data_IF_424990008536
#
_entry.id   IF_424990008536
#
_cell.length_a   1.000
_cell.length_b   1.000
_cell.length_c   1.000
_cell.angle_alpha   90.00
_cell.angle_beta   90.00
_cell.angle_gamma   90.00
#
_symmetry.space_group_name_H-M   'P 1'
#
loop_
_entity.id
_entity.type
_entity.pdbx_description
1 polymer ?
#
# COMPACT_ATOMS: atom_id res chain seq x y z
N UNK A 1 -17.17 -27.67 -17.06
CA UNK A 1 -17.37 -26.53 -16.66
C UNK A 1 -16.07 -25.76 -16.19
N UNK A 2 -15.56 -24.07 -16.62
CA UNK A 2 -15.00 -23.37 -15.95
C UNK A 2 -14.71 -23.61 -14.53
N UNK A 3 -13.84 -23.86 -13.57
CA UNK A 3 -13.43 -23.75 -12.22
C UNK A 3 -12.93 -22.30 -11.67
N UNK A 4 -13.05 -21.88 -11.12
CA UNK A 4 -12.81 -20.71 -10.52
C UNK A 4 -12.42 -21.05 -9.33
N UNK A 5 -11.29 -20.71 -9.02
CA UNK A 5 -10.45 -20.64 -7.36
C UNK A 5 -10.42 -19.64 -6.66
N UNK A 6 -11.31 -19.42 -5.65
CA UNK A 6 -11.00 -17.89 -5.10
C UNK A 6 -10.50 -18.62 -3.49
N UNK A 7 -9.02 -17.61 -3.44
CA UNK A 7 -8.50 -18.33 -2.48
C UNK A 7 -8.71 -17.37 -1.02
N UNK A 8 -9.15 -16.17 -1.37
CA UNK A 8 -8.87 -15.14 -0.04
C UNK A 8 -10.59 -14.69 -0.38
N UNK A 9 -11.20 -13.92 1.07
CA UNK A 9 -12.54 -13.17 0.63
C UNK A 9 -12.77 -12.15 0.36
N UNK A 10 -13.51 -11.94 -1.20
CA UNK A 10 -13.83 -11.28 -1.78
C UNK A 10 -15.78 -10.99 -1.81
N UNK A 11 -16.11 -10.20 -2.21
CA UNK A 11 -17.73 -10.00 -2.15
C UNK A 11 -18.33 -10.89 -2.37
N UNK A 12 -19.90 -10.98 -1.74
CA UNK A 12 -20.72 -11.77 -2.05
C UNK A 12 -21.22 -11.59 -3.51
N UNK A 13 -21.31 -10.65 -4.02
CA UNK A 13 -21.97 -10.28 -5.31
C UNK A 13 -20.38 -10.27 -6.26
N UNK A 14 -19.77 -10.15 -6.16
CA UNK A 14 -18.70 -10.80 -6.81
C UNK A 14 -18.56 -12.25 -7.28
N UNK A 15 -18.89 -13.31 -6.24
CA UNK A 15 -18.86 -14.96 -6.58
C UNK A 15 -20.32 -14.92 -7.18
N UNK A 16 -21.19 -14.20 -6.46
CA UNK A 16 -22.94 -14.26 -7.54
C UNK A 16 -22.51 -14.05 -8.39
N UNK A 17 -21.72 -13.23 -9.03
CA UNK A 17 -21.82 -12.92 -10.45
C UNK A 17 -21.16 -13.90 -11.30
N UNK A 18 -20.09 -14.75 -10.95
CA UNK A 18 -19.06 -16.06 -11.28
C UNK A 18 -20.45 -16.68 -11.54
N UNK A 19 -20.67 -17.40 -10.53
CA UNK A 19 -22.08 -18.24 -10.34
C UNK A 19 -22.64 -18.02 -11.79
N UNK A 20 -23.40 -17.08 -11.86
CA UNK A 20 -24.12 -16.54 -12.67
C UNK A 20 -23.80 -16.28 -14.35
N UNK A 21 -22.55 -16.45 -14.26
CA UNK A 21 -22.00 -16.53 -15.65
C UNK A 21 -21.60 -17.74 -16.23
N UNK A 22 -22.09 -18.54 -15.07
CA UNK A 22 -21.95 -20.12 -15.17
C UNK A 22 -20.41 -20.71 -14.88
N UNK A 23 -19.94 -20.37 -14.21
CA UNK A 23 -18.68 -20.78 -13.98
C UNK A 23 -18.98 -21.97 -12.52
N UNK A 24 -17.91 -22.45 -12.12
CA UNK A 24 -18.00 -23.42 -10.85
C UNK A 24 -16.64 -22.53 -10.22
N UNK A 25 -17.83 -21.80 -9.09
CA UNK A 25 -16.87 -21.44 -8.15
C UNK A 25 -16.40 -21.77 -6.61
N UNK A 26 -14.81 -22.25 -6.64
CA UNK A 26 -14.68 -23.46 -5.36
C UNK A 26 -14.13 -22.07 -4.81
N UNK A 27 -14.44 -22.01 -3.15
CA UNK A 27 -13.82 -20.95 -1.95
C UNK A 27 -12.92 -21.92 -1.12
N UNK A 28 -11.95 -21.53 -1.62
CA UNK A 28 -10.84 -22.14 -0.15
C UNK A 28 -10.10 -21.22 0.25
N UNK A 29 -10.58 -20.75 1.89
CA UNK A 29 -9.84 -19.34 2.39
C UNK A 29 -8.95 -19.94 3.38
N UNK A 30 -7.87 -19.58 3.03
CA UNK A 30 -6.75 -19.77 4.04
C UNK A 30 -6.03 -20.60 4.01
N UNK A 31 -5.82 -20.75 2.41
CA UNK A 31 -4.99 -22.27 2.01
C UNK A 31 -3.48 -21.55 2.19
N UNK A 32 -2.57 -23.07 2.92
CA UNK A 32 -0.72 -22.63 2.93
C UNK A 32 -0.40 -22.99 1.74
N UNK A 33 0.60 -23.00 1.43
CA UNK A 33 1.61 -23.55 0.27
C UNK A 33 1.16 -24.28 -0.24
N UNK A 34 1.12 -25.80 0.31
CA UNK A 34 0.88 -27.27 -0.04
C UNK A 34 -0.46 -27.27 -0.47
N UNK A 35 -1.30 -26.65 0.37
CA UNK A 35 -2.53 -26.95 0.07
C UNK A 35 -2.98 -26.26 -1.27
N UNK A 36 -2.35 -24.90 -1.17
CA UNK A 36 -2.83 -24.50 -2.87
C UNK A 36 -1.92 -24.61 -3.98
N UNK A 37 -1.00 -25.69 -3.65
CA UNK A 37 -0.09 -26.52 -4.80
C UNK A 37 -1.45 -27.54 -5.42
N UNK A 38 -1.91 -28.25 -4.38
CA UNK A 38 -3.09 -28.86 -4.75
C UNK A 38 -4.27 -28.41 -5.18
N UNK A 39 -5.22 -27.40 -4.03
CA UNK A 39 -6.26 -26.90 -4.24
C UNK A 39 -5.99 -26.08 -6.37
N UNK A 40 -4.93 -25.71 -6.90
CA UNK A 40 -4.81 -25.20 -8.14
C UNK A 40 -4.89 -26.08 -9.05
N UNK A 41 -5.08 -27.35 -8.69
CA UNK A 41 -5.12 -28.67 -9.84
C UNK A 41 -6.16 -28.48 -10.66
N UNK A 42 -6.54 -28.51 -11.59
CA UNK A 42 -8.03 -28.09 -12.62
C UNK A 42 -8.35 -27.29 -12.26
N UNK A 43 -7.99 -25.84 -11.93
CA UNK A 43 -8.23 -24.50 -11.98
C UNK A 43 -8.38 -24.02 -13.18
N UNK A 44 -9.13 -22.98 -14.31
CA UNK A 44 -9.02 -22.39 -14.96
C UNK A 44 -8.41 -21.04 -14.63
N UNK A 45 -9.00 -20.67 -13.51
CA UNK A 45 -8.83 -19.18 -12.86
C UNK A 45 -8.60 -19.67 -11.45
N UNK A 46 -7.67 -18.03 -10.96
CA UNK A 46 -7.96 -18.33 -9.94
C UNK A 46 -8.01 -16.58 -9.13
N UNK A 47 -8.55 -16.53 -8.25
CA UNK A 47 -8.82 -15.12 -7.41
C UNK A 47 -8.25 -15.23 -6.45
N UNK A 48 -7.29 -13.92 -6.15
CA UNK A 48 -6.31 -13.75 -4.53
C UNK A 48 -6.71 -12.54 -4.62
N UNK A 49 -6.02 -12.07 -3.63
CA UNK A 49 -5.89 -10.43 -2.69
C UNK A 49 -4.77 -10.72 -2.56
N UNK A 50 -4.06 -10.37 -1.28
CA UNK A 50 -2.61 -9.64 -1.29
C UNK A 50 -1.95 -10.90 0.00
N UNK A 51 -2.64 -11.93 0.44
CA UNK A 51 -2.21 -13.33 1.36
C UNK A 51 -1.65 -14.16 0.61
N UNK A 52 -2.75 -14.40 -0.55
CA UNK A 52 -2.22 -15.71 -1.40
C UNK A 52 -0.95 -15.30 -2.47
N UNK A 53 0.22 -15.63 -2.31
CA UNK A 53 1.36 -15.42 -3.59
C UNK A 53 0.91 -17.13 -4.41
N UNK A 54 1.34 -16.24 -5.73
CA UNK A 54 1.62 -17.04 -7.18
C UNK A 54 2.42 -17.15 -7.76
N UNK A 55 3.96 -18.43 -7.11
CA UNK A 55 4.84 -18.17 -7.38
C UNK A 55 5.29 -19.02 -8.59
N UNK A 56 6.14 -19.61 -9.23
CA UNK A 56 7.02 -20.43 -10.46
C UNK A 56 6.19 -21.39 -9.99
N UNK A 57 5.81 -22.37 -9.34
CA UNK A 57 5.87 -23.30 -8.60
C UNK A 57 4.18 -23.70 -8.93
N UNK A 58 3.30 -22.81 -8.22
CA UNK A 58 1.99 -22.21 -8.55
C UNK A 58 1.27 -22.58 -9.81
N UNK A 59 1.95 -21.40 -10.58
CA UNK A 59 2.10 -21.63 -12.18
C UNK A 59 1.81 -22.83 -12.45
N UNK A 60 3.31 -23.24 -12.16
CA UNK A 60 3.52 -24.85 -13.01
C UNK A 60 2.69 -25.66 -12.86
N UNK A 61 2.16 -25.85 -11.35
CA UNK A 61 0.77 -26.92 -11.19
C UNK A 61 -0.25 -26.52 -11.64
N UNK A 62 -1.00 -25.47 -12.32
CA UNK A 62 -1.94 -24.98 -12.83
C UNK A 62 -2.26 -24.80 -14.08
N UNK A 63 -1.98 -26.58 -14.69
CA UNK A 63 -1.86 -27.01 -15.98
C UNK A 63 -3.27 -26.45 -17.06
N UNK A 64 -4.30 -26.12 -16.74
CA UNK A 64 -5.37 -25.98 -17.04
C UNK A 64 -5.86 -24.11 -16.65
N UNK A 65 -4.89 -23.31 -16.15
CA UNK A 65 -5.06 -22.10 -15.73
C UNK A 65 -4.50 -21.38 -17.06
N UNK A 66 -5.77 -20.13 -17.11
CA UNK A 66 -5.60 -19.36 -18.20
C UNK A 66 -6.03 -17.73 -17.42
N UNK A 67 -5.77 -17.79 -16.33
CA UNK A 67 -6.48 -16.40 -16.11
C UNK A 67 -6.06 -16.50 -14.58
N UNK A 68 -4.95 -15.40 -13.94
CA UNK A 68 -4.79 -14.88 -12.58
C UNK A 68 -5.54 -13.60 -12.20
N UNK A 69 -6.52 -13.51 -11.87
CA UNK A 69 -7.39 -12.58 -11.12
C UNK A 69 -6.68 -11.88 -9.83
N UNK A 70 -5.94 -11.08 -9.57
CA UNK A 70 -5.87 -10.06 -8.31
C UNK A 70 -6.77 -8.71 -7.50
N UNK A 71 -7.95 -9.17 -6.76
CA UNK A 71 -8.47 -8.56 -6.49
C UNK A 71 -8.39 -6.86 -5.68
N UNK A 72 -7.37 -6.43 -6.45
CA UNK A 72 -6.26 -5.29 -5.49
C UNK A 72 -5.80 -4.92 -6.96
N UNK A 73 -4.74 -3.79 -6.72
CA UNK A 73 -3.90 -3.08 -7.57
C UNK A 73 -2.54 -3.70 -7.31
N UNK A 74 -2.03 -3.85 -6.76
CA UNK A 74 -0.07 -4.14 -7.15
C UNK A 74 -0.69 -6.04 -7.28
N UNK A 75 0.63 -6.47 -7.59
CA UNK A 75 1.01 -7.68 -8.66
C UNK A 75 2.29 -8.39 -7.96
N UNK A 76 2.83 -7.79 -6.89
CA UNK A 76 3.83 -7.82 -6.23
C UNK A 76 3.71 -9.32 -5.40
N UNK A 77 2.73 -9.75 -5.63
CA UNK A 77 2.04 -11.48 -4.77
C UNK A 77 2.34 -12.38 -5.97
N UNK A 78 2.51 -11.48 -7.41
CA UNK A 78 2.11 -13.07 -8.28
C UNK A 78 3.28 -12.78 -9.28
N UNK A 79 3.89 -14.28 -9.77
CA UNK A 79 5.00 -14.52 -10.79
C UNK A 79 4.29 -14.01 -12.12
N UNK A 80 4.80 -12.67 -12.42
CA UNK A 80 3.99 -12.35 -13.61
C UNK A 80 4.80 -12.70 -15.03
N UNK A 81 6.21 -12.84 -15.13
CA UNK A 81 7.01 -13.03 -15.92
C UNK A 81 6.88 -14.71 -16.07
N UNK A 82 6.35 -15.39 -15.08
CA UNK A 82 5.80 -17.13 -15.03
C UNK A 82 4.90 -17.09 -15.46
N UNK A 83 3.59 -16.41 -15.25
CA UNK A 83 2.50 -16.69 -15.69
C UNK A 83 2.54 -16.18 -17.77
N UNK A 84 3.23 -15.46 -17.69
CA UNK A 84 3.79 -14.99 -19.42
C UNK A 84 4.02 -15.36 -19.65
N UNK A 85 5.52 -16.38 -19.81
CA UNK A 85 5.88 -17.14 -20.35
C UNK A 85 5.01 -18.89 -20.51
N UNK A 86 4.18 -19.04 -19.66
CA UNK A 86 2.77 -20.25 -19.86
C UNK A 86 1.48 -19.42 -20.65
N UNK A 87 1.53 -18.04 -20.92
CA UNK A 87 0.35 -17.48 -22.10
C UNK A 87 -0.95 -17.33 -20.45
N UNK A 88 -0.27 -17.48 -19.41
CA UNK A 88 -1.74 -17.11 -18.21
C UNK A 88 -1.80 -15.24 -18.61
N UNK A 89 -2.93 -15.06 -18.41
CA UNK A 89 -3.44 -13.79 -18.27
C UNK A 89 -3.02 -13.19 -17.24
N UNK A 90 -2.64 -12.23 -16.25
CA UNK A 90 -3.04 -11.38 -15.12
C UNK A 90 -3.56 -10.30 -15.48
N UNK A 91 -4.89 -9.97 -14.53
CA UNK A 91 -5.06 -9.08 -14.65
C UNK A 91 -5.72 -8.89 -12.58
N UNK A 92 -5.66 -6.93 -12.73
CA UNK A 92 -5.76 -6.62 -11.63
C UNK A 92 -6.67 -5.72 -11.18
N UNK A 93 -7.19 -5.04 -10.18
CA UNK A 93 -8.48 -4.18 -9.95
C UNK A 93 -7.50 -2.61 -9.76
N UNK A 94 -7.23 -1.67 -10.97
CA UNK A 94 -6.34 -0.80 -10.31
C UNK A 94 -7.36 0.47 -9.54
N UNK A 95 -8.82 0.43 -9.67
CA UNK A 95 -9.60 1.53 -9.10
C UNK A 95 -9.95 1.15 -7.90
N UNK A 96 -9.78 -0.08 -7.31
CA UNK A 96 -10.58 -0.82 -5.94
C UNK A 96 -10.70 -0.17 -4.21
N UNK A 97 -9.71 0.43 -4.20
CA UNK A 97 -8.85 0.54 -3.58
C UNK A 97 -8.24 2.45 -2.67
N UNK A 98 -8.05 2.99 -4.15
CA UNK A 98 -7.43 4.10 -4.20
C UNK A 98 -8.01 5.11 -3.41
N UNK A 99 -8.94 5.49 -2.98
CA UNK A 99 -9.80 6.51 -1.87
C UNK A 99 -9.16 5.75 -0.52
N UNK A 100 -9.55 4.32 -0.40
CA UNK A 100 -9.98 3.68 1.40
C UNK A 100 -8.29 4.27 1.66
N UNK A 101 -7.69 3.61 0.73
CA UNK A 101 -5.47 4.08 0.63
C UNK A 101 -5.62 5.32 1.53
N UNK A 102 -6.33 6.25 0.49
CA UNK A 102 -5.64 7.56 0.97
C UNK A 102 -6.41 8.05 1.70
N UNK A 103 -7.75 7.61 2.50
CA UNK A 103 -8.21 7.91 3.72
C UNK A 103 -7.88 7.08 4.93
N UNK A 104 -7.60 6.32 4.65
CA UNK A 104 -6.43 5.29 5.86
C UNK A 104 -5.11 6.23 6.32
N UNK A 105 -4.41 6.79 4.99
CA UNK A 105 -3.21 7.45 4.85
C UNK A 105 -3.93 8.73 5.81
N UNK A 106 -4.52 9.63 5.87
CA UNK A 106 -4.89 10.48 6.27
C UNK A 106 -5.55 10.13 7.98
N UNK A 107 -6.32 9.30 8.16
CA UNK A 107 -5.99 8.70 9.48
C UNK A 107 -4.96 8.24 10.32
N UNK A 108 -3.87 8.11 9.90
CA UNK A 108 -2.81 7.30 10.56
C UNK A 108 -1.89 8.83 10.76
N UNK A 109 -2.07 9.38 10.10
CA UNK A 109 -1.19 10.97 10.06
C UNK A 109 -1.76 11.71 11.00
N UNK A 110 -3.39 12.07 10.80
CA UNK A 110 -4.17 12.35 12.03
C UNK A 110 -4.04 12.13 13.25
N UNK A 111 -4.12 10.25 13.40
CA UNK A 111 -3.40 9.67 14.32
C UNK A 111 -2.25 10.03 15.40
N UNK A 112 -1.37 10.07 14.21
CA UNK A 112 0.32 10.32 14.60
C UNK A 112 0.50 11.53 15.24
N UNK A 113 -0.19 12.83 14.43
CA UNK A 113 0.05 13.83 14.71
C UNK A 113 -0.22 14.09 16.07
N UNK A 114 -1.48 13.79 16.82
CA UNK A 114 -2.72 13.80 18.51
C UNK A 114 -2.35 13.06 18.63
N UNK A 115 -0.92 11.88 18.71
CA UNK A 115 -1.09 10.87 19.84
C UNK A 115 -2.00 10.15 20.02
N UNK A 116 -3.05 9.43 18.93
CA UNK A 116 -4.31 8.99 19.52
C UNK A 116 -4.29 7.62 19.98
N UNK A 117 -3.12 7.07 19.31
CA UNK A 117 -3.56 5.44 20.39
C UNK A 117 -2.59 5.42 21.38
N UNK A 118 -1.51 6.00 21.92
CA UNK A 118 -0.95 5.78 23.21
C UNK A 118 -1.77 6.43 24.20
N UNK A 119 -2.32 7.98 23.96
CA UNK A 119 -3.67 8.56 24.38
C UNK A 119 -4.78 7.24 25.60
N UNK A 120 -4.97 6.84 24.02
CA UNK A 120 -6.05 5.93 24.75
C UNK A 120 -5.66 4.93 24.93
N UNK A 121 -4.38 4.12 24.55
CA UNK A 121 -4.20 3.21 25.54
C UNK A 121 -4.22 3.56 27.48
N UNK A 122 -3.32 5.22 27.62
CA UNK A 122 -3.38 5.27 28.66
C UNK A 122 -4.54 5.52 29.51
N UNK A 123 -5.78 6.13 28.82
CA UNK A 123 -7.03 6.62 29.22
C UNK A 123 -8.19 5.08 29.39
N UNK A 124 -7.47 4.06 28.55
CA UNK A 124 -7.87 2.33 28.99
C UNK A 124 -7.72 1.93 30.24
N UNK A 125 -6.23 2.41 30.10
CA UNK A 125 -5.35 1.65 31.64
C UNK A 125 -5.11 2.63 32.98
N UNK A 126 -6.76 3.58 32.69
CA UNK A 126 -6.60 4.34 33.69
C UNK A 126 -6.44 5.53 33.94
N UNK A 127 -5.07 5.94 33.38
CA UNK A 127 -4.40 7.12 33.24
C UNK A 127 -4.46 8.23 32.50
N UNK A 128 -4.48 9.26 33.36
CA UNK A 128 -5.14 10.37 32.87
C UNK A 128 -4.06 11.41 32.96
N UNK A 129 -3.08 11.45 31.38
CA UNK A 129 -1.84 11.59 31.29
C UNK A 129 -2.01 12.94 30.36
N UNK A 130 -3.22 13.76 30.92
CA UNK A 130 -3.64 15.43 29.27
C UNK A 130 -2.01 15.32 28.92
N UNK A 131 -1.24 16.18 29.89
CA UNK A 131 0.12 16.68 29.25
C UNK A 131 0.72 16.77 28.45
N UNK A 132 1.10 14.47 28.75
CA UNK A 132 1.80 13.73 28.36
C UNK A 132 1.97 13.76 26.58
N UNK A 133 0.44 13.96 26.28
CA UNK A 133 -0.27 13.66 24.81
C UNK A 133 -0.56 14.61 24.07
N UNK A 134 0.02 15.84 24.28
CA UNK A 134 0.30 16.77 23.58
C UNK A 134 0.46 16.85 22.19
N UNK A 135 -0.64 16.67 20.96
CA UNK A 135 0.10 16.97 19.50
C UNK A 135 0.58 17.92 18.42
N UNK A 136 0.60 18.04 17.93
CA UNK A 136 1.07 19.14 16.70
C UNK A 136 -0.26 18.76 15.61
N UNK A 137 -0.54 20.48 15.42
CA UNK A 137 -1.24 20.90 14.66
C UNK A 137 -0.42 20.68 13.17
N UNK A 138 -1.66 20.14 12.05
CA UNK A 138 -0.94 20.11 10.57
C UNK A 138 -1.29 21.62 10.24
N UNK A 139 -1.59 23.01 9.98
CA UNK A 139 -1.57 24.05 9.79
C UNK A 139 0.04 24.25 9.53
N UNK A 140 0.40 25.04 8.70
CA UNK A 140 1.17 25.33 8.30
C UNK A 140 2.72 24.23 8.40
N UNK A 141 2.15 22.89 8.57
CA UNK A 141 3.33 21.86 8.10
C UNK A 141 3.25 21.29 6.59
N UNK A 142 4.74 20.97 6.74
CA UNK A 142 5.15 20.57 5.06
C UNK A 142 4.76 18.91 5.04
N UNK A 143 3.86 18.64 4.38
CA UNK A 143 3.85 17.39 4.28
C UNK A 143 4.55 16.75 2.43
N UNK A 144 5.90 15.98 2.90
CA UNK A 144 6.24 15.22 1.68
C UNK A 144 5.60 13.86 1.50
N UNK A 145 5.29 14.18 -0.16
CA UNK A 145 4.78 13.06 -0.97
C UNK A 145 5.44 11.95 -1.60
N UNK A 146 5.69 10.89 -1.36
CA UNK A 146 6.86 10.12 -2.18
C UNK A 146 6.04 9.01 -3.00
N UNK A 147 5.87 9.47 -4.39
CA UNK A 147 4.76 9.72 -5.50
C UNK A 147 3.28 9.90 -5.35
N UNK A 148 3.69 10.60 -6.68
CA UNK A 148 2.56 11.49 -6.81
C UNK A 148 1.21 11.12 -7.50
N UNK A 149 0.79 9.57 -7.79
CA UNK A 149 0.54 8.76 -8.40
C UNK A 149 -1.36 8.89 -7.89
N UNK A 150 -2.07 7.77 -8.02
CA UNK A 150 -3.66 8.05 -8.16
C UNK A 150 -3.90 7.98 -6.56
N UNK A 151 -3.38 7.31 -5.63
CA UNK A 151 -3.41 7.80 -4.02
C UNK A 151 -2.83 8.98 -3.20
N UNK A 152 -1.33 9.18 -3.91
CA UNK A 152 -0.48 10.30 -3.62
C UNK A 152 -1.63 11.49 -3.89
N UNK A 153 -2.38 11.89 -4.93
CA UNK A 153 -3.13 13.23 -5.24
C UNK A 153 -4.15 12.89 -4.72
N UNK A 154 -4.97 12.11 -3.98
CA UNK A 154 -5.94 12.12 -3.17
C UNK A 154 -5.31 12.60 -1.87
N UNK A 155 -4.48 12.29 -1.56
CA UNK A 155 -3.95 12.56 0.00
C UNK A 155 -3.51 13.90 -0.23
N UNK A 156 -2.83 14.49 -1.14
CA UNK A 156 -2.40 15.80 -1.44
C UNK A 156 -3.66 16.80 -1.13
N UNK A 157 -4.84 16.19 -2.02
CA UNK A 157 -6.20 17.39 -2.20
C UNK A 157 -6.55 17.30 -0.52
N UNK A 158 -6.54 16.09 0.23
CA UNK A 158 -7.12 16.31 1.77
C UNK A 158 -5.99 17.38 2.48
N UNK A 159 -4.84 17.26 2.49
CA UNK A 159 -3.82 17.67 3.12
C UNK A 159 -3.57 18.94 3.06
N UNK A 160 -4.33 19.70 1.72
CA UNK A 160 -3.99 20.64 1.80
C UNK A 160 -5.64 21.78 2.23
N UNK A 161 -6.20 20.72 2.53
CA UNK A 161 -8.20 21.35 3.41
C UNK A 161 -7.74 21.36 5.03
N UNK A 162 -6.40 20.26 5.01
CA UNK A 162 -5.84 21.04 6.78
C UNK A 162 -4.85 22.46 6.91
N UNK A 163 -4.57 22.55 5.44
CA UNK A 163 -3.31 23.91 5.64
C UNK A 163 -2.73 23.49 5.59
N UNK A 164 -1.53 21.95 4.98
CA UNK A 164 -0.55 21.87 4.90
C UNK A 164 0.37 22.59 3.59
N UNK A 165 1.40 22.32 3.69
CA UNK A 165 2.14 22.61 2.16
C UNK A 165 2.97 21.52 1.90
N UNK A 166 2.66 21.07 0.57
CA UNK A 166 2.87 19.95 -0.01
C UNK A 166 4.43 19.67 -0.92
N UNK A 167 4.75 19.00 -0.95
CA UNK A 167 6.04 19.10 -1.53
C UNK A 167 6.51 17.65 -2.46
N UNK A 168 6.21 16.95 -3.32
CA UNK A 168 6.31 15.64 -3.87
C UNK A 168 7.89 15.08 -4.20
N UNK A 169 7.96 14.10 -4.12
CA UNK A 169 9.03 13.37 -5.05
C UNK A 169 8.30 12.30 -5.70
N UNK A 170 8.21 12.33 -7.37
CA UNK A 170 7.93 10.97 -8.52
C UNK A 170 8.78 11.85 -9.25
N UNK A 171 9.34 10.33 -10.10
CA UNK A 171 10.12 11.25 -11.01
C UNK A 171 9.80 10.37 -12.44
N UNK A 172 8.54 10.45 -12.52
CA UNK A 172 7.42 10.16 -13.68
C UNK A 172 6.61 11.52 -13.86
N UNK A 173 6.10 11.89 -12.78
CA UNK A 173 5.56 13.14 -13.07
C UNK A 173 5.91 14.49 -13.52
N UNK A 174 5.38 15.10 -14.21
CA UNK A 174 5.85 16.33 -14.83
C UNK A 174 5.45 17.47 -13.73
N UNK A 175 6.56 18.90 -14.22
CA UNK A 175 6.16 19.86 -12.70
C UNK A 175 4.75 20.11 -13.36
N UNK A 176 4.94 20.63 -14.26
CA UNK A 176 3.01 21.06 -14.67
C UNK A 176 2.05 20.44 -14.05
N UNK A 177 1.82 19.11 -13.84
CA UNK A 177 0.78 18.39 -13.53
C UNK A 177 1.12 18.50 -12.06
N UNK A 178 2.15 19.06 -11.07
CA UNK A 178 2.26 18.86 -9.64
C UNK A 178 1.90 20.07 -9.38
N UNK A 179 2.24 21.24 -10.14
CA UNK A 179 1.33 22.71 -10.29
C UNK A 179 0.29 22.82 -9.80
N UNK A 180 -0.64 22.22 -10.88
CA UNK A 180 -2.00 22.15 -10.30
C UNK A 180 -2.45 21.46 -9.22
N UNK A 181 -2.01 20.72 -8.98
CA UNK A 181 -2.11 20.19 -7.29
C UNK A 181 -1.47 21.34 -6.47
N UNK A 182 -1.03 22.56 -6.98
CA UNK A 182 -0.01 23.18 -5.36
C UNK A 182 0.91 22.04 -4.84
N UNK A 183 1.61 21.30 -5.52
CA UNK A 183 2.75 20.42 -4.77
C UNK A 183 3.79 21.04 -5.79
N UNK A 184 4.97 21.17 -5.13
CA UNK A 184 6.13 21.71 -5.69
C UNK A 184 6.75 19.74 -5.77
N UNK A 185 7.83 19.91 -7.15
CA UNK A 185 8.27 18.49 -6.88
C UNK A 185 9.79 18.90 -6.32
N UNK A 186 10.57 17.89 -5.71
CA UNK A 186 11.51 18.20 -5.26
C UNK A 186 12.50 16.66 -5.64
N UNK A 187 13.60 16.97 -4.94
CA UNK A 187 14.72 15.50 -5.01
C UNK A 187 14.38 14.91 -3.99
N UNK A 188 14.66 13.46 -3.84
CA UNK A 188 14.05 12.88 -2.42
C UNK A 188 14.62 13.77 -1.04
N UNK A 189 16.19 13.89 -1.24
CA UNK A 189 17.19 14.65 -0.15
C UNK A 189 16.50 15.95 0.02
N UNK A 190 15.56 16.98 -0.81
CA UNK A 190 15.25 17.88 -0.62
C UNK A 190 13.94 17.87 0.22
N UNK A 191 13.32 17.11 -0.17
CA UNK A 191 11.95 16.74 0.37
C UNK A 191 12.06 15.57 1.92
N UNK A 192 13.21 15.34 2.36
CA UNK A 192 13.25 15.30 3.35
C UNK A 192 13.89 15.70 4.47
N UNK A 193 14.79 16.63 3.84
CA UNK A 193 15.17 18.18 4.81
C UNK A 193 14.10 19.01 5.14
N UNK A 194 13.00 19.04 4.66
CA UNK A 194 12.07 20.10 5.09
C UNK A 194 10.63 19.62 5.11
N UNK A 195 10.59 18.26 5.22
CA UNK A 195 9.37 17.66 5.95
C UNK A 195 9.48 17.88 7.05
N UNK A 196 8.19 17.94 7.16
CA UNK A 196 7.28 17.52 9.09
C UNK A 196 6.48 15.71 9.39
N UNK A 197 5.90 15.60 8.11
CA UNK A 197 5.03 14.67 7.76
C UNK A 197 5.74 14.19 5.98
N UNK A 198 5.98 12.93 5.99
CA UNK A 198 6.38 12.18 4.61
C UNK A 198 5.35 11.01 4.55
N UNK A 199 4.64 10.85 3.53
CA UNK A 199 3.86 9.54 3.05
C UNK A 199 4.00 9.21 2.08
N UNK A 200 3.69 7.81 1.94
CA UNK A 200 4.38 6.98 0.96
C UNK A 200 3.12 6.11 -0.17
N UNK A 201 3.53 6.59 -1.52
CA UNK A 201 2.16 6.14 -2.17
C UNK A 201 3.15 5.46 -3.73
N UNK A 202 4.64 5.17 -3.63
CA UNK A 202 5.00 3.96 -4.24
C UNK A 202 4.67 2.60 -4.38
N UNK A 203 5.08 2.04 -6.18
CA UNK A 203 4.51 0.91 -5.20
C UNK A 203 6.15 0.03 -5.22
N UNK A 204 6.51 -1.35 -5.23
CA UNK A 204 7.56 -1.84 -4.44
C UNK A 204 8.03 -2.33 -6.34
N UNK A 205 9.30 -1.90 -6.31
CA UNK A 205 10.06 -2.37 -6.99
C UNK A 205 11.53 -2.19 -7.29
N UNK A 206 12.51 -2.75 -7.77
CA UNK A 206 13.73 -2.90 -7.27
C UNK A 206 14.13 -1.18 -6.57
N UNK A 207 14.19 -0.58 -7.44
CA UNK A 207 14.19 1.14 -7.44
C UNK A 207 13.83 1.52 -6.23
N UNK A 208 12.75 1.02 -5.59
CA UNK A 208 11.93 1.32 -4.10
C UNK A 208 12.21 0.99 -2.96
N UNK A 209 12.77 -0.52 -3.27
CA UNK A 209 13.24 -1.24 -1.89
C UNK A 209 14.15 -0.30 -1.35
N UNK A 210 13.62 -0.22 -0.03
CA UNK A 210 15.12 0.49 1.05
C UNK A 210 15.36 2.12 0.84
N UNK A 211 13.79 2.45 -0.01
CA UNK A 211 14.25 3.82 -0.38
C UNK A 211 14.35 5.19 0.38
N UNK A 212 13.46 4.20 1.63
CA UNK A 212 13.81 5.45 3.01
C UNK A 212 15.02 4.31 4.08
N UNK A 213 15.93 4.72 4.38
CA UNK A 213 17.09 3.82 4.22
C UNK A 213 18.32 4.64 5.65
N UNK A 214 18.71 4.36 6.46
CA UNK A 214 19.80 5.18 7.21
C UNK A 214 20.56 6.15 6.45
N UNK A 215 20.75 5.75 5.41
CA UNK A 215 21.27 7.51 4.59
C UNK A 215 20.39 8.32 4.40
N UNK A 216 18.68 8.20 3.65
CA UNK A 216 18.02 9.16 3.80
C UNK A 216 17.19 10.02 4.53
N UNK A 217 17.15 8.77 5.94
CA UNK A 217 17.05 9.22 7.36
C UNK A 217 18.17 9.98 7.84
N UNK A 218 19.12 10.34 7.48
CA UNK A 218 20.09 11.24 7.75
C UNK A 218 19.92 13.16 7.52
N UNK A 219 19.36 13.41 6.44
CA UNK A 219 18.61 14.29 5.78
C UNK A 219 17.11 14.60 6.66
N UNK A 220 16.50 14.20 7.66
CA UNK A 220 15.08 14.36 8.27
C UNK A 220 15.15 14.83 9.24
N UNK A 221 14.23 16.19 9.39
CA UNK A 221 13.99 16.63 10.82
C UNK A 221 14.10 15.79 11.81
N UNK A 222 14.52 15.61 13.07
CA UNK A 222 14.30 14.87 14.56
C UNK A 222 13.13 14.50 14.69
N UNK A 223 11.68 15.51 14.33
CA UNK A 223 10.57 15.24 14.66
C UNK A 223 9.89 14.93 13.60
N UNK A 224 10.39 14.01 12.22
CA UNK A 224 9.80 14.09 11.29
C UNK A 224 8.62 12.88 11.68
N UNK A 225 7.78 12.75 10.82
CA UNK A 225 5.91 11.87 11.00
C UNK A 225 6.35 11.04 9.33
N UNK A 226 6.38 9.40 9.47
CA UNK A 226 6.24 9.08 8.71
C UNK A 226 4.96 7.35 8.16
N UNK A 227 4.66 8.33 7.32
CA UNK A 227 3.40 7.18 7.03
C UNK A 227 3.41 6.61 6.03
N UNK A 228 3.95 5.08 6.06
CA UNK A 228 3.63 4.06 5.37
C UNK A 228 2.09 2.97 5.05
N UNK A 229 1.47 4.07 4.33
CA UNK A 229 0.28 2.91 3.67
C UNK A 229 0.68 1.65 2.41
N UNK A 230 1.56 1.95 1.74
CA UNK A 230 2.03 1.16 0.36
C UNK A 230 2.20 -0.11 0.65
N UNK A 231 3.61 -0.59 0.63
CA UNK A 231 4.43 -1.98 1.15
C UNK A 231 5.21 -1.79 2.23
N UNK A 232 5.59 -3.10 2.37
CA UNK A 232 6.61 -3.21 3.14
C UNK A 232 7.63 -3.27 2.66
N UNK A 233 9.19 -3.06 3.30
CA UNK A 233 10.20 -2.98 2.27
C UNK A 233 10.55 -1.73 1.50
N UNK A 234 9.77 -0.71 1.40
CA UNK A 234 10.28 0.82 1.11
C UNK A 234 10.59 1.41 2.23
N UNK A 235 10.17 1.24 3.19
CA UNK A 235 11.06 1.96 4.50
C UNK A 235 12.13 0.56 5.13
N UNK A 236 13.36 0.78 5.36
CA UNK A 236 14.10 -0.46 5.86
C UNK A 236 13.33 0.24 7.39
N UNK A 237 12.80 -0.97 7.68
CA UNK A 237 12.15 -0.92 8.96
C UNK A 237 13.41 -1.11 10.49
N UNK A 238 14.31 -1.35 9.78
CA UNK A 238 15.90 -1.49 10.94
C UNK A 238 16.63 -0.19 11.22
N UNK A 239 16.58 0.30 9.92
CA UNK A 239 17.36 2.12 9.93
C UNK A 239 16.29 2.42 10.41
N UNK A 240 15.21 2.63 10.11
CA UNK A 240 14.14 3.40 11.27
C UNK A 240 14.11 3.21 12.18
N UNK A 241 14.32 2.03 12.89
CA UNK A 241 14.13 1.77 14.36
C UNK A 241 15.64 2.06 15.20
N UNK A 242 16.67 1.87 14.21
CA UNK A 242 17.89 3.13 14.94
C UNK A 242 17.78 4.40 14.78
N UNK A 243 17.12 4.86 13.84
CA UNK A 243 17.02 6.26 13.98
C UNK A 243 16.36 6.68 15.10
N UNK A 244 14.71 6.22 15.18
CA UNK A 244 13.99 6.51 16.44
C UNK A 244 14.57 6.11 17.39
N UNK A 245 15.91 5.03 18.08
CA UNK A 245 16.53 5.22 19.02
C UNK A 245 17.46 6.30 19.58
N UNK A 246 17.91 7.01 18.38
CA UNK A 246 19.36 7.70 18.59
C UNK A 246 18.70 9.70 18.82
#
# INVERSE_FOLDING_TARGET
>A
MFRVLVTEKISQSGLSHLEKSGYEVDVQLGLDETQLLDAIQGAHAIIIRSATKITKEVIAQGKDLVVIGRAGIGLDNVDVAAATEQGIMVVNAPKSNILSAAEHTMALLLAQARNIPPANEALRNGRWERNKWTGVELADKTLGIIGLGRIGKLVAQRALSFGMKLVAYDPFVAPERAKQLSVDLLSLKELMEISDFVTIHVAKTPETIDLISAETLTYAKPDLRIVNVARGGIVNESDLADAIAS
#
